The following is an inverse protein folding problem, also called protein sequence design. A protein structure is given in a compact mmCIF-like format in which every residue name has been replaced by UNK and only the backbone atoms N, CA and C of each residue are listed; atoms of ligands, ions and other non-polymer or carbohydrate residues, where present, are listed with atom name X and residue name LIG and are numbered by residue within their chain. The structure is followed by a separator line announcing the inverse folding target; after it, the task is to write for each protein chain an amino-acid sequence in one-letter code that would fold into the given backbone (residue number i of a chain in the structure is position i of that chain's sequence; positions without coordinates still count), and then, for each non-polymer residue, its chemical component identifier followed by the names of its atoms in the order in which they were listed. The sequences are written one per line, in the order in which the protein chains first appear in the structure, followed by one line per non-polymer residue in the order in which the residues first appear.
data_IF_119513470310
#
_entry.id   IF_119513470310
#
_cell.length_a   1.000
_cell.length_b   1.000
_cell.length_c   1.000
_cell.angle_alpha   90.00
_cell.angle_beta   90.00
_cell.angle_gamma   90.00
#
_symmetry.space_group_name_H-M   'P 1'
#
loop_
_entity.id
_entity.type
_entity.pdbx_description
1 polymer ?
#
# COMPACT_ATOMS: atom_id res chain seq x y z
N UNK A 1 -19.23 -37.80 -25.40
CA UNK A 1 -18.13 -36.35 -25.60
C UNK A 1 -17.43 -37.01 -24.50
N UNK A 2 -15.89 -37.61 -24.02
CA UNK A 2 -15.57 -37.64 -23.45
C UNK A 2 -15.01 -36.56 -22.65
N UNK A 3 -15.18 -35.75 -21.90
CA UNK A 3 -14.04 -34.74 -21.15
C UNK A 3 -12.75 -34.93 -21.48
N UNK A 4 -11.42 -34.47 -21.59
CA UNK A 4 -10.17 -35.17 -21.22
C UNK A 4 -9.75 -34.30 -19.69
N UNK A 5 -9.55 -35.16 -18.78
CA UNK A 5 -9.04 -34.89 -17.50
C UNK A 5 -8.20 -33.49 -17.27
N UNK A 6 -7.39 -33.02 -18.26
CA UNK A 6 -6.23 -32.11 -18.61
C UNK A 6 -7.75 -30.61 -18.35
N UNK A 7 -8.87 -30.21 -19.33
CA UNK A 7 -9.10 -29.38 -19.39
C UNK A 7 -10.56 -28.96 -18.48
N UNK A 8 -10.16 -29.91 -17.58
CA UNK A 8 -11.20 -30.15 -15.97
C UNK A 8 -9.81 -29.20 -15.21
N UNK A 9 -8.41 -29.65 -14.84
CA UNK A 9 -7.78 -29.09 -13.98
C UNK A 9 -8.07 -27.40 -14.53
N UNK A 10 -7.67 -27.26 -15.49
CA UNK A 10 -7.38 -25.89 -15.90
C UNK A 10 -8.81 -24.83 -15.67
N UNK A 11 -10.06 -25.29 -15.51
CA UNK A 11 -10.73 -24.75 -14.85
C UNK A 11 -10.73 -24.47 -13.37
N UNK A 12 -10.47 -25.14 -12.94
CA UNK A 12 -10.24 -25.23 -11.38
C UNK A 12 -9.36 -24.26 -10.70
N UNK A 13 -7.94 -23.80 -11.84
CA UNK A 13 -7.05 -23.42 -11.19
C UNK A 13 -7.33 -21.97 -11.56
N UNK A 14 -8.58 -21.36 -12.36
CA UNK A 14 -8.88 -20.20 -12.58
C UNK A 14 -9.75 -19.68 -11.41
N UNK A 15 -10.75 -20.20 -10.62
CA UNK A 15 -10.87 -20.13 -9.46
C UNK A 15 -10.59 -19.48 -8.43
N UNK A 16 -8.70 -19.93 -7.41
CA UNK A 16 -8.16 -19.36 -7.28
C UNK A 16 -7.68 -18.01 -7.29
N UNK A 17 -7.89 -17.12 -7.95
CA UNK A 17 -8.18 -15.64 -8.51
C UNK A 17 -8.29 -14.82 -7.59
N UNK A 18 -9.62 -15.01 -7.06
CA UNK A 18 -9.81 -14.14 -6.51
C UNK A 18 -9.24 -12.95 -5.64
N UNK A 19 -8.67 -12.05 -6.07
CA UNK A 19 -8.75 -10.81 -5.35
C UNK A 19 -7.96 -10.29 -4.33
N UNK A 20 -6.76 -10.54 -3.98
CA UNK A 20 -6.44 -9.98 -2.56
C UNK A 20 -7.20 -8.88 -2.09
N UNK A 21 -8.03 -9.04 -0.87
CA UNK A 21 -8.60 -8.20 -0.22
C UNK A 21 -7.74 -7.23 -0.12
N UNK A 22 -7.81 -5.99 -0.73
CA UNK A 22 -6.37 -4.91 -0.22
C UNK A 22 -7.05 -3.68 1.21
N UNK A 23 -7.08 -4.43 1.83
CA UNK A 23 -7.24 -3.27 3.53
C UNK A 23 -6.40 -2.34 2.80
N UNK A 24 -7.26 -1.47 3.83
CA UNK A 24 -6.67 0.21 4.04
C UNK A 24 -5.29 -0.07 4.92
N UNK A 25 -4.21 0.81 5.06
CA UNK A 25 -3.44 0.47 6.05
C UNK A 25 -4.03 1.80 7.59
N UNK A 26 -4.17 0.99 8.32
CA UNK A 26 -4.50 1.70 9.83
C UNK A 26 -3.38 2.69 10.10
N UNK A 27 -3.30 3.52 10.83
CA UNK A 27 -2.62 4.53 11.01
C UNK A 27 -3.26 4.84 12.56
N UNK A 28 -2.73 4.38 13.38
CA UNK A 28 -3.60 4.82 14.91
C UNK A 28 -2.91 6.18 15.44
N UNK A 29 -1.88 6.59 15.02
CA UNK A 29 -1.49 7.62 15.75
C UNK A 29 -1.07 8.67 14.64
N UNK A 30 -1.96 8.57 13.67
CA UNK A 30 -1.70 9.60 12.48
C UNK A 30 -1.73 11.08 12.77
N UNK A 31 -2.43 11.48 13.53
CA UNK A 31 -3.02 13.06 14.02
C UNK A 31 -1.88 13.62 14.88
N UNK A 32 -1.42 12.67 15.85
CA UNK A 32 -0.15 12.93 16.26
C UNK A 32 1.13 12.95 15.89
N UNK A 33 1.41 12.42 15.07
CA UNK A 33 2.89 12.06 14.33
C UNK A 33 2.60 13.40 13.39
N UNK A 34 1.89 13.75 12.53
CA UNK A 34 1.47 14.64 11.95
C UNK A 34 1.85 15.73 12.29
N UNK A 35 0.98 16.26 13.74
CA UNK A 35 1.45 17.71 14.44
C UNK A 35 2.82 18.00 15.05
N UNK A 36 3.42 16.59 15.31
CA UNK A 36 4.58 16.63 16.24
C UNK A 36 5.84 16.60 15.16
N UNK A 37 5.78 15.95 13.94
CA UNK A 37 7.12 15.70 12.79
C UNK A 37 6.86 16.15 11.27
N UNK A 38 5.66 16.37 11.19
CA UNK A 38 5.51 16.69 9.59
C UNK A 38 5.68 15.33 8.94
N UNK A 39 6.17 14.23 9.47
CA UNK A 39 6.48 13.15 8.57
C UNK A 39 5.34 11.96 9.39
N UNK A 40 5.02 10.57 8.73
CA UNK A 40 4.15 9.77 9.16
C UNK A 40 4.93 8.28 8.88
N UNK A 41 5.55 7.50 9.88
CA UNK A 41 6.39 6.95 10.23
C UNK A 41 5.76 5.33 10.00
N UNK A 42 5.87 5.04 9.36
CA UNK A 42 5.80 3.24 8.52
C UNK A 42 6.24 2.72 9.76
N UNK A 43 5.40 1.90 10.10
CA UNK A 43 5.88 0.69 11.04
C UNK A 43 5.49 -0.68 10.76
N UNK A 44 5.82 -1.65 11.28
CA UNK A 44 5.24 -3.23 11.17
C UNK A 44 3.99 -3.07 11.60
N UNK A 45 3.31 -1.99 12.64
CA UNK A 45 1.91 -2.69 12.63
C UNK A 45 1.34 -2.05 11.69
N UNK A 46 1.30 -0.89 10.76
CA UNK A 46 1.07 0.28 10.00
C UNK A 46 1.01 -0.71 8.83
N UNK A 47 1.98 -1.08 8.55
CA UNK A 47 2.53 -2.02 6.96
C UNK A 47 2.75 -2.94 7.18
N UNK A 48 2.31 -4.18 7.71
CA UNK A 48 3.15 -5.27 7.90
C UNK A 48 3.56 -6.25 6.68
N UNK A 49 2.48 -6.14 5.41
CA UNK A 49 2.54 -6.80 4.42
C UNK A 49 4.21 -6.58 3.34
N UNK A 50 4.34 -5.01 3.67
CA UNK A 50 5.49 -4.11 3.21
C UNK A 50 6.31 -3.86 4.02
N UNK A 51 6.61 -4.24 5.25
CA UNK A 51 7.53 -3.65 5.90
C UNK A 51 8.83 -4.52 5.57
N UNK A 52 9.96 -3.06 6.01
CA UNK A 52 11.66 -3.70 5.63
C UNK A 52 11.55 -4.14 4.04
N UNK A 53 10.84 -3.23 3.43
CA UNK A 53 10.79 -3.47 1.52
C UNK A 53 10.80 -1.99 1.10
N UNK A 54 12.05 -1.68 0.09
CA UNK A 54 12.15 -0.56 -0.55
C UNK A 54 11.44 -0.70 -1.85
N UNK A 55 10.59 -1.34 -2.29
CA UNK A 55 10.08 -1.26 -3.25
C UNK A 55 8.40 -1.36 -2.95
N UNK A 56 8.22 -0.11 -2.60
CA UNK A 56 6.44 0.33 -2.60
C UNK A 56 5.77 -0.08 -3.45
N UNK A 57 5.89 0.37 -4.90
CA UNK A 57 5.26 0.27 -6.05
C UNK A 57 5.01 -1.75 -6.30
N UNK A 58 5.63 -2.40 -5.43
CA UNK A 58 5.20 -3.76 -5.56
C UNK A 58 4.04 -4.10 -4.78
N UNK A 59 3.70 -3.41 -4.00
CA UNK A 59 2.47 -3.66 -3.10
C UNK A 59 1.34 -2.28 -3.37
N UNK A 60 1.93 -1.33 -3.74
CA UNK A 60 0.64 0.07 -3.87
C UNK A 60 0.98 0.42 -5.22
N UNK A 61 -0.67 1.01 -6.00
CA UNK A 61 -0.69 1.18 -7.43
C UNK A 61 -0.38 2.50 -6.81
N UNK A 62 0.53 3.39 -7.24
CA UNK A 62 0.74 4.67 -7.47
C UNK A 62 -0.28 5.53 -7.69
N UNK A 63 -1.17 5.54 -8.31
CA UNK A 63 -2.54 6.58 -8.42
C UNK A 63 -3.80 6.42 -7.55
N UNK A 64 -3.58 5.33 -6.80
CA UNK A 64 -4.31 4.67 -5.33
C UNK A 64 -3.88 5.20 -3.90
N UNK A 65 -2.88 5.58 -4.12
CA UNK A 65 -2.06 5.75 -2.48
C UNK A 65 -2.55 7.48 -2.24
N UNK A 66 -2.98 6.99 -0.80
CA UNK A 66 -3.16 8.59 -0.06
C UNK A 66 -5.29 8.84 -0.68
N UNK A 67 -5.61 7.86 -1.19
CA UNK A 67 -7.25 7.87 -1.35
C UNK A 67 -7.92 8.23 -0.44
N UNK A 68 -7.39 8.06 0.92
CA UNK A 68 -8.93 7.52 2.33
C UNK A 68 -8.00 9.17 3.08
N UNK A 69 -8.68 10.03 3.52
CA UNK A 69 -8.64 10.79 4.52
C UNK A 69 -8.77 10.18 5.89
N UNK A 70 -7.34 10.44 6.96
CA UNK A 70 -7.36 9.48 8.01
C UNK A 70 -7.79 10.55 9.15
N UNK A 71 -7.33 12.00 9.11
CA UNK A 71 -7.16 13.18 9.92
C UNK A 71 -8.72 13.61 9.79
N UNK A 72 -9.56 13.26 8.87
CA UNK A 72 -11.07 14.07 8.43
C UNK A 72 -11.03 15.40 8.21
N UNK A 73 -9.52 16.20 7.96
CA UNK A 73 -9.34 17.29 7.92
C UNK A 73 -9.44 17.81 6.51
N UNK A 74 -9.54 16.69 5.07
CA UNK A 74 -9.56 16.74 4.12
C UNK A 74 -7.93 17.40 3.26
N UNK A 75 -7.18 16.91 4.37
CA UNK A 75 -5.65 17.98 4.71
C UNK A 75 -5.11 16.52 3.11
N UNK A 76 -5.53 15.53 2.68
CA UNK A 76 -4.63 14.22 1.69
C UNK A 76 -5.00 14.69 0.07
N UNK A 77 -5.91 15.88 0.08
CA UNK A 77 -6.24 15.99 -1.53
C UNK A 77 -5.04 16.83 -2.16
N UNK A 78 -4.30 17.86 -1.45
CA UNK A 78 -2.98 17.94 -1.63
C UNK A 78 -1.91 17.27 -1.84
N UNK A 79 -1.59 15.43 -1.13
CA UNK A 79 -1.14 14.22 -1.30
C UNK A 79 -0.85 13.86 -2.93
N UNK A 80 -2.55 13.83 -3.18
CA UNK A 80 -2.98 12.74 -4.42
C UNK A 80 -1.94 13.29 -6.06
N UNK A 81 -1.23 14.45 -6.40
CA UNK A 81 -0.78 15.21 -7.24
C UNK A 81 0.76 14.81 -6.77
N UNK A 82 1.14 15.19 -5.78
CA UNK A 82 2.32 14.71 -5.39
C UNK A 82 3.23 13.29 -5.54
N UNK A 83 2.15 12.03 -4.73
CA UNK A 83 1.95 10.89 -4.81
C UNK A 83 1.98 10.27 -6.41
N UNK A 84 1.35 10.99 -7.42
CA UNK A 84 0.98 10.60 -8.68
C UNK A 84 2.37 10.86 -9.61
N UNK A 85 3.29 11.67 -9.35
CA UNK A 85 4.61 12.01 -9.85
C UNK A 85 5.36 11.38 -9.16
N UNK A 86 5.89 11.21 -7.87
CA UNK A 86 6.96 10.40 -6.84
C UNK A 86 7.18 9.51 -7.62
N UNK A 87 8.59 9.52 -7.33
CA UNK A 87 9.49 7.78 -7.64
C UNK A 87 9.32 7.20 -5.88
N UNK A 88 9.98 6.56 -5.91
CA UNK A 88 10.25 5.19 -4.35
C UNK A 88 11.10 6.09 -3.93
N UNK A 89 11.97 7.25 -4.09
CA UNK A 89 12.94 7.87 -3.11
C UNK A 89 12.02 8.83 -2.66
N UNK A 90 11.24 9.58 -3.45
CA UNK A 90 10.45 10.49 -2.92
C UNK A 90 9.66 10.42 -1.80
N UNK A 91 8.98 9.24 -1.68
CA UNK A 91 7.99 9.03 -0.74
C UNK A 91 8.96 8.68 0.26
N UNK A 92 10.26 8.52 0.52
CA UNK A 92 10.94 8.35 1.82
C UNK A 92 11.08 10.08 2.64
N UNK A 93 10.32 10.91 1.94
CA UNK A 93 10.84 12.18 2.11
C UNK A 93 9.77 11.98 3.78
N UNK A 94 8.58 11.72 3.37
CA UNK A 94 7.40 11.51 4.35
C UNK A 94 7.52 10.75 5.32
N UNK A 95 7.76 9.44 4.79
CA UNK A 95 7.93 7.89 5.03
C UNK A 95 8.90 7.30 5.85
N UNK A 96 10.53 8.01 5.39
CA UNK A 96 11.62 7.19 5.94
C UNK A 96 11.53 6.32 5.53
N UNK A 97 12.84 5.15 5.77
CA UNK A 97 12.94 4.17 4.94
C UNK A 97 12.43 2.52 5.16
N UNK A 98 11.06 2.84 5.33
CA UNK A 98 9.87 1.62 5.55
C UNK A 98 10.78 0.64 6.59
N UNK A 99 11.64 0.60 7.33
CA UNK A 99 12.40 0.26 8.45
C UNK A 99 13.31 -0.76 7.62
N UNK A 100 13.89 -0.42 6.19
CA UNK A 100 14.88 -0.98 5.40
C UNK A 100 16.30 -1.02 6.56
N UNK A 101 17.02 -1.92 7.00
CA UNK A 101 17.76 -2.24 7.58
C UNK A 101 19.06 -2.06 6.72
N UNK A 102 20.08 -1.56 6.96
CA UNK A 102 21.20 -1.02 5.81
C UNK A 102 22.16 -2.66 5.93
#
# INVERSE_FOLDING_TARGET
MKMKPLMALLAVLSFTACGNDRQYEVYPDLVRQWETSSNVYLTAQNHPHGWGRADCYRCHVQRNIHMKDWTSDQSVDWLLPIAREANESECKTCHDTNGVQP
#
